data_IF_255441231271
#
_entry.id   IF_255441231271
#
_cell.length_a   1.000
_cell.length_b   1.000
_cell.length_c   1.000
_cell.angle_alpha   90.00
_cell.angle_beta   90.00
_cell.angle_gamma   90.00
#
_symmetry.space_group_name_H-M   'P 1'
#
loop_
_entity.id
_entity.type
_entity.pdbx_description
1 polymer ?
#
# COMPACT_ATOMS: atom_id res chain seq x y z
N UNK A 1 -18.95 5.11 15.96
CA UNK A 1 -17.23 4.62 15.87
C UNK A 1 -16.67 5.16 14.30
N UNK A 2 -16.92 5.73 13.23
CA UNK A 2 -16.26 6.75 12.38
C UNK A 2 -15.35 7.91 12.57
N UNK A 3 -16.38 8.71 13.44
CA UNK A 3 -15.78 10.03 13.80
C UNK A 3 -14.42 9.69 14.72
N UNK A 4 -14.48 8.30 15.30
CA UNK A 4 -12.88 8.58 15.88
C UNK A 4 -11.47 8.51 15.28
N UNK A 5 -11.72 7.50 14.63
CA UNK A 5 -10.38 7.46 13.41
C UNK A 5 -10.07 8.41 12.63
N UNK A 6 -11.46 9.20 12.23
CA UNK A 6 -11.30 10.49 11.71
C UNK A 6 -10.50 11.87 12.39
N UNK A 7 -10.82 11.83 13.62
CA UNK A 7 -10.25 12.37 14.82
C UNK A 7 -8.68 12.35 14.81
N UNK A 8 -8.55 10.96 15.07
CA UNK A 8 -7.25 10.61 15.24
C UNK A 8 -6.28 10.82 13.91
N UNK A 9 -7.02 10.65 13.11
CA UNK A 9 -6.70 10.87 11.55
C UNK A 9 -5.62 12.79 11.67
N UNK A 10 -6.86 13.23 11.77
CA UNK A 10 -6.39 14.49 11.88
C UNK A 10 -5.43 15.19 12.85
N UNK A 11 -5.57 14.72 14.41
CA UNK A 11 -5.06 15.50 15.44
C UNK A 11 -3.48 14.09 15.75
N UNK A 12 -3.38 13.46 15.24
CA UNK A 12 -2.64 12.69 15.73
C UNK A 12 -0.87 13.34 14.98
N UNK A 13 -0.28 13.71 16.27
CA UNK A 13 1.32 14.06 16.07
C UNK A 13 2.28 13.53 15.61
N UNK A 14 1.90 11.67 15.77
CA UNK A 14 2.96 10.84 15.30
C UNK A 14 2.69 10.16 13.92
N UNK A 15 3.51 10.34 12.86
CA UNK A 15 3.56 9.73 12.08
C UNK A 15 3.07 8.25 11.43
N UNK A 16 3.53 7.48 12.64
CA UNK A 16 2.70 5.84 12.43
C UNK A 16 1.05 6.01 12.63
N UNK A 17 0.80 6.50 14.09
CA UNK A 17 -0.72 6.79 13.76
C UNK A 17 -1.20 7.14 13.02
N UNK A 18 -0.88 8.42 12.87
CA UNK A 18 -1.53 9.01 11.28
C UNK A 18 -1.66 8.21 10.52
N UNK A 19 -0.92 7.44 9.88
CA UNK A 19 -0.81 6.57 8.85
C UNK A 19 -1.89 5.41 9.14
N UNK A 20 -1.82 4.70 10.23
CA UNK A 20 -2.53 3.37 10.88
C UNK A 20 -4.04 4.28 10.62
N UNK A 21 -4.39 5.08 10.85
CA UNK A 21 -5.57 5.67 11.15
C UNK A 21 -6.23 5.85 9.71
N UNK A 22 -5.45 6.50 8.82
CA UNK A 22 -5.67 6.67 7.50
C UNK A 22 -5.90 5.58 6.50
N UNK A 23 -5.21 4.08 6.89
CA UNK A 23 -5.07 2.98 6.67
C UNK A 23 -6.63 2.49 6.97
N UNK A 24 -6.86 2.72 8.16
CA UNK A 24 -8.04 2.10 8.86
C UNK A 24 -9.65 3.05 8.56
N UNK A 25 -9.67 4.16 8.16
CA UNK A 25 -10.45 4.81 7.65
C UNK A 25 -10.64 4.81 5.68
N UNK A 26 -9.40 4.88 5.33
CA UNK A 26 -10.19 4.46 3.80
C UNK A 26 -10.26 3.09 3.27
N UNK A 27 -10.25 2.33 4.49
CA UNK A 27 -10.80 0.48 4.12
C UNK A 27 -12.12 0.56 4.81
N UNK A 28 -11.80 1.09 5.79
CA UNK A 28 -13.63 1.10 6.61
C UNK A 28 -14.43 1.96 5.78
N UNK A 29 -14.55 2.91 5.13
CA UNK A 29 -15.32 3.54 3.97
C UNK A 29 -15.81 3.43 3.39
N UNK A 30 -17.37 3.08 2.92
CA UNK A 30 -17.70 2.87 1.84
C UNK A 30 -18.28 3.45 1.06
N UNK A 31 -18.27 5.19 0.74
CA UNK A 31 -18.70 6.31 0.62
C UNK A 31 -17.59 7.03 -0.22
N UNK A 32 -18.78 8.15 -0.99
CA UNK A 32 -17.86 9.72 -1.44
C UNK A 32 -18.15 10.91 -0.69
N UNK A 33 -17.22 10.59 1.03
CA UNK A 33 -17.27 11.55 1.94
C UNK A 33 -16.01 12.65 1.14
N UNK A 34 -15.82 14.16 1.51
CA UNK A 34 -14.62 14.42 1.53
C UNK A 34 -13.22 13.72 2.50
N UNK A 35 -14.13 13.57 3.70
CA UNK A 35 -13.08 12.12 4.40
C UNK A 35 -12.42 11.24 3.97
N UNK A 36 -12.83 10.65 3.17
CA UNK A 36 -12.14 9.64 1.88
C UNK A 36 -11.49 10.28 1.22
N UNK A 37 -11.69 11.46 0.53
CA UNK A 37 -10.91 12.36 -0.21
C UNK A 37 -9.52 12.62 0.71
N UNK A 38 -9.81 13.00 1.60
CA UNK A 38 -8.66 13.71 2.72
C UNK A 38 -7.88 12.05 2.78
N UNK A 39 -8.09 10.92 2.92
CA UNK A 39 -7.32 9.69 3.58
C UNK A 39 -6.62 9.28 2.25
N UNK A 40 -7.20 9.28 0.73
CA UNK A 40 -6.79 8.86 -0.21
C UNK A 40 -5.28 9.89 -0.33
N UNK A 41 -5.48 11.03 -1.14
CA UNK A 41 -4.77 11.93 -0.66
C UNK A 41 -3.86 11.63 0.14
N UNK A 42 -3.55 11.71 1.67
CA UNK A 42 -2.81 11.21 2.55
C UNK A 42 -1.72 10.00 1.59
N UNK A 43 -2.53 9.29 1.96
CA UNK A 43 -1.92 7.75 1.12
C UNK A 43 -1.37 7.52 -0.16
N UNK A 44 -1.51 8.43 -1.04
CA UNK A 44 -0.95 8.89 -2.08
C UNK A 44 0.29 9.30 -1.91
N UNK A 45 0.10 10.26 -1.21
CA UNK A 45 1.60 10.92 -0.77
C UNK A 45 2.43 10.24 -0.48
N UNK A 46 1.95 9.09 0.46
CA UNK A 46 2.81 7.98 1.70
C UNK A 46 2.99 6.47 1.30
N UNK A 47 2.60 6.34 -0.15
CA UNK A 47 1.80 5.24 -0.57
C UNK A 47 3.19 4.08 -0.56
N UNK A 48 4.36 4.80 -0.31
CA UNK A 48 6.01 3.65 0.61
C UNK A 48 5.68 3.37 1.78
N UNK A 49 5.38 3.93 2.91
CA UNK A 49 5.10 3.44 4.05
C UNK A 49 3.83 2.88 4.26
N UNK A 50 2.66 3.36 3.34
CA UNK A 50 1.37 2.66 3.78
C UNK A 50 1.57 1.38 2.79
N UNK A 51 2.56 0.97 1.97
CA UNK A 51 2.30 -0.57 1.56
C UNK A 51 3.14 -1.07 2.38
N UNK A 52 4.18 -1.06 2.77
CA UNK A 52 5.41 -1.42 3.80
C UNK A 52 4.27 -1.86 5.38
N UNK A 53 3.35 -1.13 5.33
CA UNK A 53 2.41 -1.45 7.24
C UNK A 53 1.82 -2.94 6.23
N UNK A 54 1.32 -2.76 5.12
CA UNK A 54 0.19 -4.06 4.57
C UNK A 54 1.43 -5.04 4.12
N UNK A 55 2.21 -4.74 3.74
CA UNK A 55 3.30 -5.81 3.64
C UNK A 55 3.43 -6.40 4.70
N UNK A 56 4.13 -5.76 6.21
CA UNK A 56 5.00 -6.53 7.27
C UNK A 56 3.52 -6.91 7.81
N UNK A 57 2.12 -6.72 7.86
CA UNK A 57 1.00 -7.29 8.07
C UNK A 57 0.37 -8.20 7.46
N UNK A 58 0.99 -8.41 6.54
CA UNK A 58 0.45 -9.58 4.98
C UNK A 58 -1.00 -9.36 4.89
N UNK A 59 -1.65 -7.88 4.65
CA UNK A 59 -2.96 -7.54 4.78
C UNK A 59 -2.78 -7.71 3.28
N UNK A 60 -3.01 -9.13 1.97
CA UNK A 60 -3.25 -8.71 0.71
C UNK A 60 -4.14 -7.99 -0.09
N UNK A 61 -5.28 -8.37 0.73
CA UNK A 61 -6.58 -7.88 -0.27
C UNK A 61 -6.20 -6.07 0.02
N UNK A 62 -5.76 -5.49 1.07
CA UNK A 62 -5.65 -4.17 1.14
C UNK A 62 -4.65 -3.71 0.45
N UNK A 63 -3.20 -4.42 -0.04
CA UNK A 63 -2.30 -4.11 -0.73
C UNK A 63 -2.78 -3.88 -2.52
N UNK A 64 -3.90 -5.22 -2.59
CA UNK A 64 -4.44 -5.29 -3.85
C UNK A 64 -5.52 -3.68 -4.39
N UNK A 65 -5.82 -3.77 -3.14
CA UNK A 65 -6.61 -2.63 -3.28
C UNK A 65 -6.14 -1.07 -3.86
N UNK A 66 -4.99 -1.16 -2.70
CA UNK A 66 -4.46 -0.19 -2.68
C UNK A 66 -3.30 0.37 -4.28
N UNK A 67 -3.01 -1.00 -5.08
CA UNK A 67 -2.08 -1.07 -5.70
C UNK A 67 -2.86 -0.78 -7.29
N UNK A 68 -4.13 -1.22 -7.32
CA UNK A 68 -5.47 -0.63 -8.44
C UNK A 68 -5.52 1.00 -7.95
N UNK A 69 -5.37 1.38 -7.33
CA UNK A 69 -4.90 2.81 -7.47
C UNK A 69 -4.39 3.38 -8.18
N UNK A 70 -3.60 2.68 -8.48
CA UNK A 70 -2.02 3.14 -9.15
C UNK A 70 -1.28 4.40 -9.01
N UNK A 71 -0.95 4.24 -7.79
CA UNK A 71 -0.26 5.63 -6.78
C UNK A 71 1.50 4.89 -7.04
N UNK A 72 1.42 4.22 -7.31
CA UNK A 72 3.36 3.28 -7.50
C UNK A 72 3.18 2.82 -9.01
N UNK A 73 4.57 3.53 -9.10
CA UNK A 73 5.59 2.79 -10.54
C UNK A 73 6.42 1.51 -9.75
N UNK A 74 6.96 0.93 -11.33
CA UNK A 74 8.17 -0.12 -10.86
C UNK A 74 9.05 0.13 -9.94
N UNK A 75 9.49 1.16 -9.81
CA UNK A 75 10.75 1.56 -8.81
C UNK A 75 10.25 1.42 -7.41
N UNK A 76 9.06 1.85 -7.17
CA UNK A 76 8.16 1.32 -5.95
C UNK A 76 7.87 0.05 -5.55
N UNK A 77 7.38 -0.59 -6.39
CA UNK A 77 7.04 -1.86 -6.51
C UNK A 77 8.83 -2.86 -6.20
N UNK A 78 9.46 -2.98 -6.88
CA UNK A 78 10.94 -3.42 -6.73
C UNK A 78 11.05 -2.92 -5.12
N UNK A 79 10.91 -1.57 -4.81
CA UNK A 79 11.42 -1.98 -3.17
C UNK A 79 11.01 -2.21 -2.62
N UNK A 80 9.17 -2.90 -2.78
CA UNK A 80 8.07 -3.71 -1.67
C UNK A 80 8.91 -5.02 -2.15
N UNK A 81 9.32 -5.16 -2.49
CA UNK A 81 9.35 -6.90 -3.46
C UNK A 81 10.72 -7.26 -2.21
N UNK A 82 11.44 -6.08 -2.69
CA UNK A 82 13.23 -6.40 -1.68
C UNK A 82 12.35 -6.48 0.13
N UNK A 83 11.70 -4.97 0.48
CA UNK A 83 11.35 -5.23 1.98
C UNK A 83 10.20 -6.36 2.06
N UNK A 84 9.39 -6.61 1.45
CA UNK A 84 8.82 -8.12 1.82
C UNK A 84 9.70 -9.33 2.07
N UNK A 85 10.68 -9.44 1.00
CA UNK A 85 11.90 -10.41 1.26
C UNK A 85 12.87 -10.48 2.38
N UNK A 86 13.27 -9.19 2.34
CA UNK A 86 14.13 -8.53 4.12
C UNK A 86 13.61 -9.16 4.91
N UNK A 87 12.11 -9.30 5.38
CA UNK A 87 11.34 -9.36 6.28
C UNK A 87 10.97 -10.41 6.50
N UNK A 88 10.83 -11.03 5.66
CA UNK A 88 10.64 -13.07 5.27
C UNK A 88 8.87 -12.87 5.26
N UNK A 89 8.18 -11.76 4.75
CA UNK A 89 6.59 -11.68 4.23
C UNK A 89 6.34 -12.40 3.18
N UNK A 90 6.27 -13.79 2.92
CA UNK A 90 6.37 -14.55 1.85
C UNK A 90 4.79 -14.72 1.11
N UNK A 91 3.88 -14.49 1.79
CA UNK A 91 2.51 -14.23 1.33
C UNK A 91 2.55 -12.90 0.40
N UNK A 92 3.06 -11.49 1.23
CA UNK A 92 3.09 -10.21 0.55
C UNK A 92 4.25 -10.51 -0.75
N UNK A 93 4.98 -11.31 -0.49
CA UNK A 93 6.58 -11.49 -1.02
C UNK A 93 6.24 -11.83 -2.94
N UNK A 94 4.94 -13.37 -2.26
CA UNK A 94 4.28 -13.91 -3.67
C UNK A 94 3.29 -13.37 -4.19
N UNK A 95 2.44 -11.99 -4.00
CA UNK A 95 2.05 -11.25 -4.48
C UNK A 95 2.11 -10.18 -5.21
N UNK A 96 3.17 -9.53 -4.94
CA UNK A 96 4.24 -8.80 -5.37
C UNK A 96 4.71 -9.02 -6.76
N UNK A 97 5.64 -10.29 -6.76
CA UNK A 97 6.54 -10.83 -7.76
C UNK A 97 5.52 -11.11 -9.24
N UNK A 98 3.96 -11.51 -8.53
CA UNK A 98 2.36 -11.45 -9.51
C UNK A 98 2.41 -10.22 -9.95
N UNK A 99 2.20 -9.84 -9.01
CA UNK A 99 1.57 -7.82 -9.81
C UNK A 99 2.79 -7.53 -10.60
N UNK A 100 3.92 -7.80 -10.22
CA UNK A 100 5.29 -7.11 -11.16
C UNK A 100 4.66 -8.22 -12.37
N UNK A 101 4.84 -9.10 -12.84
CA UNK A 101 4.79 -9.90 -13.85
C UNK A 101 3.47 -9.69 -14.38
N UNK A 102 2.72 -9.05 -14.17
CA UNK A 102 1.75 -8.69 -14.80
C UNK A 102 1.56 -7.46 -15.44
N UNK A 103 2.15 -6.53 -14.79
CA UNK A 103 1.76 -5.23 -15.14
C UNK A 103 3.17 -4.97 -15.80
N UNK A 104 4.42 -5.40 -15.66
CA UNK A 104 5.62 -4.96 -16.57
C UNK A 104 6.37 -5.91 -17.04
N UNK A 105 5.67 -7.57 -17.34
CA UNK A 105 6.49 -9.00 -17.39
C UNK A 105 7.99 -8.91 -16.73
N UNK A 106 8.32 -9.88 -16.49
CA UNK A 106 10.08 -9.97 -16.56
C UNK A 106 10.60 -9.55 -17.80
N UNK A 107 11.08 -8.60 -18.14
CA UNK A 107 12.76 -8.13 -19.29
C UNK A 107 13.28 -9.69 -19.62
N UNK A 108 12.94 -10.09 -20.49
CA UNK A 108 13.77 -11.37 -21.12
C UNK A 108 14.99 -10.74 -21.62
N UNK A 109 15.52 -11.39 -20.28
CA UNK A 109 17.14 -11.60 -21.06
C UNK A 109 17.07 -11.85 -21.95
N UNK A 110 17.52 -11.90 -23.16
CA UNK A 110 17.54 -12.24 -24.59
C UNK A 110 18.69 -13.10 -24.07
N UNK A 111 19.13 -14.24 -23.97
CA UNK A 111 20.40 -14.83 -24.28
C UNK A 111 20.25 -14.98 -25.41
N UNK A 112 21.23 -13.70 -26.16
CA UNK A 112 21.71 -14.26 -27.80
C UNK A 112 22.58 -16.02 -27.76
N UNK A 113 22.22 -16.81 -28.02
CA UNK A 113 22.78 -17.97 -28.36
C UNK A 113 23.21 -18.50 -29.42
#
# INVERSE_FOLDING_TARGET
MEDETYHRFRSARQEPVRLQAALDGFFAFDGEDERQKEYTFYLKKRIRPAMEVLIRSQQIEQMEILAEQGWYGKKELETFIRTAREEGRLQALVWLMKEKNDRYGYEDREYDL
#
